data_IF_991496309173
#
_entry.id   IF_991496309173
#
_cell.length_a   1.000
_cell.length_b   1.000
_cell.length_c   1.000
_cell.angle_alpha   90.00
_cell.angle_beta   90.00
_cell.angle_gamma   90.00
#
_symmetry.space_group_name_H-M   'P 1'
#
loop_
_entity.id
_entity.type
_entity.pdbx_description
1 polymer ?
#
# COMPACT_ATOMS: atom_id res chain seq x y z
N UNK A 1 2.89 3.18 18.89
CA UNK A 1 2.20 2.82 18.12
C UNK A 1 2.51 3.34 16.82
N UNK A 2 3.08 2.04 15.75
CA UNK A 2 3.67 2.30 14.66
C UNK A 2 2.76 1.71 13.63
N UNK A 3 2.69 2.85 12.75
CA UNK A 3 1.39 2.71 11.47
C UNK A 3 2.31 1.64 10.09
N UNK A 4 1.88 0.97 10.05
CA UNK A 4 2.57 0.08 8.78
C UNK A 4 2.21 0.73 7.58
N UNK A 5 3.32 1.33 7.16
CA UNK A 5 3.89 1.52 5.69
C UNK A 5 3.96 1.07 4.69
N UNK A 6 3.65 0.69 3.25
CA UNK A 6 3.90 -0.27 1.94
C UNK A 6 4.99 0.73 1.05
N UNK A 7 6.27 0.40 1.47
CA UNK A 7 7.03 0.85 0.32
C UNK A 7 6.50 -0.54 -0.86
N UNK A 8 6.61 0.50 -2.21
CA UNK A 8 6.45 -0.39 -3.54
C UNK A 8 7.82 -0.02 -4.35
N UNK A 9 8.60 -0.67 -4.26
CA UNK A 9 9.87 -1.42 -5.22
C UNK A 9 9.23 -1.84 -6.67
N UNK A 10 9.80 -1.28 -7.80
CA UNK A 10 9.65 -1.46 -9.08
C UNK A 10 10.24 -3.02 -9.16
N UNK A 11 11.60 -3.03 -8.37
CA UNK A 11 12.47 -4.50 -8.37
C UNK A 11 11.85 -5.09 -7.31
N UNK A 12 11.31 -4.95 -6.20
CA UNK A 12 11.17 -6.08 -5.18
C UNK A 12 9.91 -6.45 -4.92
N UNK A 13 8.94 -5.75 -5.73
CA UNK A 13 7.23 -5.40 -5.03
C UNK A 13 7.05 -4.55 -3.63
N UNK A 14 6.09 -4.84 -3.15
CA UNK A 14 5.42 -4.25 -1.78
C UNK A 14 6.37 -4.92 -0.58
N UNK A 15 6.23 -3.96 0.13
CA UNK A 15 7.34 -4.58 1.57
C UNK A 15 6.14 -3.83 2.58
N UNK A 16 6.02 -4.29 3.72
CA UNK A 16 5.29 -3.88 4.84
C UNK A 16 6.60 -3.02 5.76
N UNK A 17 6.65 -1.96 5.81
CA UNK A 17 7.61 -0.41 6.88
C UNK A 17 6.97 -0.24 7.57
N UNK A 18 7.75 -0.27 9.29
CA UNK A 18 7.19 0.22 10.31
C UNK A 18 8.30 1.60 10.76
N UNK A 19 8.51 2.27 11.11
CA UNK A 19 9.36 3.53 11.26
C UNK A 19 9.36 3.56 12.89
N UNK A 20 10.62 3.26 13.29
CA UNK A 20 10.85 3.76 14.82
C UNK A 20 11.85 4.38 15.02
N UNK A 21 12.03 5.29 15.73
CA UNK A 21 12.93 6.37 16.27
C UNK A 21 13.47 6.76 15.26
N UNK A 22 13.05 7.38 13.97
CA UNK A 22 13.60 7.91 12.27
C UNK A 22 13.97 6.65 11.55
N UNK A 23 14.17 5.38 11.67
CA UNK A 23 14.77 4.42 11.30
C UNK A 23 13.39 3.19 10.69
N UNK A 24 13.77 3.19 9.34
CA UNK A 24 13.16 2.10 8.84
C UNK A 24 13.17 1.01 8.97
N UNK A 25 12.34 0.41 9.16
CA UNK A 25 12.38 -1.53 9.67
C UNK A 25 11.33 -1.99 8.68
N UNK A 26 11.79 -3.23 7.64
CA UNK A 26 11.17 -4.03 6.46
C UNK A 26 10.41 -4.90 7.22
N UNK A 27 9.52 -6.05 6.65
CA UNK A 27 9.09 -7.18 7.40
C UNK A 27 9.78 -8.50 6.52
N UNK A 28 10.42 -9.19 7.06
CA UNK A 28 11.75 -9.98 7.36
C UNK A 28 11.31 -11.20 6.33
N UNK A 29 9.75 -11.68 6.37
CA UNK A 29 9.21 -12.44 6.31
C UNK A 29 8.58 -12.08 4.52
N UNK A 30 8.36 -11.13 4.04
CA UNK A 30 7.45 -10.44 3.03
C UNK A 30 9.01 -10.28 2.75
N UNK A 31 10.27 -9.55 2.94
CA UNK A 31 11.49 -9.32 2.12
C UNK A 31 11.79 -10.61 1.35
N UNK A 32 12.27 -11.73 2.16
CA UNK A 32 12.86 -13.15 1.87
C UNK A 32 11.36 -14.03 0.57
N UNK A 33 10.32 -13.25 1.00
CA UNK A 33 8.91 -13.67 0.31
C UNK A 33 9.27 -13.62 -1.67
N UNK A 34 9.36 -12.13 -1.05
CA UNK A 34 9.44 -10.68 -2.15
C UNK A 34 11.06 -10.76 -3.34
N UNK A 35 11.89 -11.73 -2.79
CA UNK A 35 13.09 -12.11 -3.01
C UNK A 35 13.15 -13.68 -3.39
N UNK A 36 12.02 -14.70 -3.61
CA UNK A 36 11.67 -15.74 -3.90
C UNK A 36 12.73 -16.58 -3.34
N UNK A 37 12.77 -16.68 -2.03
CA UNK A 37 13.78 -17.34 -1.06
C UNK A 37 12.43 -18.89 -0.75
N UNK A 38 13.49 -20.08 -0.87
CA UNK A 38 12.26 -21.15 -0.86
C UNK A 38 11.63 -21.25 0.46
N UNK A 39 12.58 -20.84 1.13
CA UNK A 39 12.43 -20.88 2.85
C UNK A 39 12.59 -19.36 3.44
N UNK A 40 11.64 -18.51 3.33
CA UNK A 40 11.91 -17.44 3.92
C UNK A 40 12.40 -17.48 5.76
N UNK A 41 12.43 -18.12 6.36
CA UNK A 41 12.75 -18.60 7.75
C UNK A 41 14.16 -18.85 7.30
N UNK A 42 14.84 -19.71 6.37
CA UNK A 42 16.14 -20.11 6.49
C UNK A 42 16.67 -19.32 5.91
N UNK A 43 16.24 -18.35 4.89
CA UNK A 43 16.87 -16.89 3.99
C UNK A 43 17.19 -16.00 5.55
N UNK A 44 16.14 -15.80 6.19
CA UNK A 44 16.30 -14.63 7.17
C UNK A 44 17.56 -15.39 8.17
N UNK A 45 17.58 -16.26 8.58
CA UNK A 45 18.73 -16.90 9.49
C UNK A 45 20.10 -17.12 9.07
N UNK A 46 20.20 -17.25 7.67
CA UNK A 46 21.54 -17.68 6.96
C UNK A 46 21.66 -16.17 6.72
N UNK A 47 20.82 -15.21 6.14
CA UNK A 47 21.87 -14.29 5.45
C UNK A 47 21.79 -12.82 6.67
N UNK A 48 20.38 -12.63 7.14
CA UNK A 48 20.60 -11.33 8.07
C UNK A 48 21.07 -12.31 9.94
N UNK A 49 22.19 -10.87 10.59
CA UNK A 49 22.39 -10.45 11.42
C UNK A 49 21.40 -10.93 12.28
N UNK A 50 21.94 -11.03 13.46
CA UNK A 50 20.75 -11.19 15.13
C UNK A 50 20.45 -9.90 15.59
N UNK A 51 21.67 -8.49 15.26
CA UNK A 51 21.75 -7.27 15.46
C UNK A 51 20.64 -6.74 14.59
N UNK A 52 20.77 -7.01 13.05
CA UNK A 52 19.72 -6.66 12.26
C UNK A 52 18.44 -7.43 12.02
N UNK A 53 17.56 -7.94 13.49
CA UNK A 53 16.24 -8.55 13.35
C UNK A 53 15.63 -7.54 14.53
N UNK A 54 14.20 -7.55 14.23
CA UNK A 54 13.60 -6.58 15.75
C UNK A 54 12.33 -7.90 15.60
N UNK A 55 11.45 -8.26 16.58
CA UNK A 55 10.16 -8.41 16.87
C UNK A 55 9.52 -6.97 17.51
N UNK A 56 8.34 -7.03 16.09
CA UNK A 56 7.73 -5.83 16.77
C UNK A 56 6.36 -6.43 16.76
N UNK A 57 5.22 -5.52 17.67
CA UNK A 57 3.99 -5.83 17.56
C UNK A 57 3.31 -5.08 16.71
N UNK A 58 2.11 -5.79 15.92
CA UNK A 58 1.41 -5.53 14.46
C UNK A 58 0.03 -5.82 14.78
N UNK A 59 -0.59 -4.96 14.85
CA UNK A 59 -1.86 -4.84 14.13
C UNK A 59 -2.54 -5.15 13.53
N UNK A 60 -3.26 -6.62 13.22
CA UNK A 60 -3.79 -7.44 11.50
C UNK A 60 -4.76 -6.61 11.36
N UNK A 61 -5.62 -6.86 10.08
CA UNK A 61 -6.37 -6.55 9.43
C UNK A 61 -7.98 -6.62 10.41
N UNK A 62 -7.65 -7.74 11.23
CA UNK A 62 -8.66 -8.32 12.10
C UNK A 62 -8.79 -7.56 13.58
N UNK A 63 -7.76 -6.74 13.62
CA UNK A 63 -7.29 -5.69 15.19
C UNK A 63 -6.99 -6.97 16.27
N UNK A 64 -6.01 -7.85 16.17
CA UNK A 64 -5.53 -8.95 16.56
C UNK A 64 -3.61 -8.65 17.02
N UNK A 65 -3.45 -8.63 18.24
CA UNK A 65 -1.85 -7.94 18.03
C UNK A 65 -1.07 -9.46 17.96
N UNK A 66 -0.30 -9.13 16.75
CA UNK A 66 0.56 -10.47 16.36
C UNK A 66 2.04 -9.65 16.25
N UNK A 67 3.33 -10.76 17.40
CA UNK A 67 4.42 -10.40 16.99
C UNK A 67 5.11 -10.79 15.40
N UNK A 68 5.58 -10.01 15.21
CA UNK A 68 6.48 -10.24 13.87
C UNK A 68 8.07 -9.19 13.27
N UNK A 69 8.00 -10.22 12.60
CA UNK A 69 10.11 -10.04 12.45
C UNK A 69 9.94 -9.23 11.48
N UNK A 70 11.04 -7.83 12.03
CA UNK A 70 11.52 -7.07 10.86
C UNK A 70 12.72 -6.66 10.64
N UNK A 71 13.26 -6.31 9.48
CA UNK A 71 15.07 -6.27 9.23
C UNK A 71 15.24 -4.93 9.42
N UNK A 72 16.08 -4.55 10.35
CA UNK A 72 16.94 -3.32 9.10
C UNK A 72 17.26 -3.08 8.14
N UNK A 73 17.44 -1.69 7.20
CA UNK A 73 18.05 -1.80 5.93
C UNK A 73 19.41 -2.63 6.14
N UNK A 74 20.43 -2.28 6.56
CA UNK A 74 21.71 -3.68 6.42
C UNK A 74 21.10 -4.95 5.91
N UNK A 75 20.23 -5.81 7.11
CA UNK A 75 19.43 -6.99 7.12
C UNK A 75 18.85 -6.82 5.59
N UNK A 76 18.10 -5.44 5.47
CA UNK A 76 17.50 -5.87 3.49
C UNK A 76 18.44 -6.18 2.75
N UNK A 77 20.16 -5.57 2.62
CA UNK A 77 20.47 -5.76 2.16
C UNK A 77 21.12 -6.86 1.84
N UNK A 78 21.67 -7.41 2.95
CA UNK A 78 22.00 -8.82 3.05
C UNK A 78 20.99 -9.50 2.59
N UNK A 79 19.66 -9.93 2.77
CA UNK A 79 19.34 -10.76 1.85
C UNK A 79 19.22 -10.69 0.51
N UNK A 80 18.79 -9.36 -0.07
CA UNK A 80 19.22 -8.63 -1.84
C UNK A 80 20.69 -9.24 -1.87
N UNK A 81 21.53 -9.26 -1.37
CA UNK A 81 22.89 -9.86 -1.99
C UNK A 81 22.94 -11.35 -1.98
N UNK A 82 22.13 -12.09 -0.62
CA UNK A 82 21.92 -13.28 -0.74
C UNK A 82 21.17 -13.95 -1.89
N UNK A 83 19.97 -13.43 -2.36
CA UNK A 83 19.43 -13.55 -3.19
C UNK A 83 19.91 -13.37 -4.99
N UNK A 84 20.81 -12.32 -5.01
CA UNK A 84 21.62 -12.05 -6.00
C UNK A 84 22.90 -13.37 -6.57
N UNK A 85 23.12 -14.04 -5.48
CA UNK A 85 24.31 -15.28 -5.41
C UNK A 85 23.61 -16.77 -5.32
N UNK A 86 22.31 -16.63 -4.65
CA UNK A 86 21.98 -18.39 -4.59
C UNK A 86 20.35 -17.95 -4.86
N UNK A 87 19.87 -16.90 -5.30
CA UNK A 87 18.86 -17.13 -5.44
C UNK A 87 17.72 -18.08 -6.64
N UNK A 88 16.77 -18.88 -5.98
CA UNK A 88 16.81 -20.10 -7.36
C UNK A 88 15.91 -19.22 -8.27
N UNK A 89 15.35 -18.14 -8.25
CA UNK A 89 14.36 -17.29 -9.44
C UNK A 89 15.37 -16.39 -9.78
N UNK A 90 15.54 -16.45 -11.36
CA UNK A 90 16.64 -16.43 -12.16
C UNK A 90 16.17 -14.63 -12.58
N UNK A 91 14.93 -14.47 -12.81
CA UNK A 91 14.73 -12.88 -13.33
C UNK A 91 15.01 -11.92 -11.68
N UNK A 92 14.54 -12.49 -10.53
CA UNK A 92 14.84 -11.72 -9.18
C UNK A 92 16.67 -11.99 -9.43
N UNK A 93 17.19 -13.05 -9.14
CA UNK A 93 18.47 -13.30 -9.06
C UNK A 93 19.15 -12.31 -10.11
N UNK A 94 18.93 -11.75 -11.45
CA UNK A 94 19.45 -10.97 -12.44
C UNK A 94 18.69 -9.26 -11.71
N UNK A 95 17.83 -9.56 -11.12
CA UNK A 95 17.68 -8.00 -10.94
C UNK A 95 18.28 -8.13 -9.43
N UNK A 96 18.39 -8.73 -8.91
CA UNK A 96 19.50 -8.52 -7.18
C UNK A 96 20.59 -8.12 -7.66
N UNK A 97 21.42 -8.85 -8.68
CA UNK A 97 22.50 -8.68 -9.23
C UNK A 97 23.03 -7.27 -10.32
N UNK A 98 22.07 -6.81 -10.72
CA UNK A 98 22.09 -5.28 -11.25
C UNK A 98 21.74 -4.35 -10.11
N UNK A 99 21.34 -4.35 -8.73
CA UNK A 99 21.06 -3.92 -7.49
C UNK A 99 22.52 -3.72 -7.14
N UNK A 100 22.98 -5.22 -6.78
CA UNK A 100 24.79 -5.41 -6.01
C UNK A 100 25.49 -4.67 -6.93
N UNK A 101 25.38 -4.97 -8.57
CA UNK A 101 26.77 -4.32 -8.81
C UNK A 101 26.74 -2.76 -9.08
N UNK A 102 25.07 -1.96 -9.17
CA UNK A 102 25.26 -0.21 -9.31
C UNK A 102 25.70 0.03 -7.71
N UNK A 103 25.17 -1.36 -6.34
CA UNK A 103 25.80 -0.56 -5.38
C UNK A 103 27.46 -0.77 -5.39
N UNK A 104 28.60 -1.44 -5.49
CA UNK A 104 29.30 -1.75 -5.73
C UNK A 104 30.40 -1.36 -6.54
N UNK A 105 29.98 -1.00 -7.98
CA UNK A 105 30.49 -0.38 -8.96
C UNK A 105 30.14 1.37 -9.19
N UNK A 106 29.20 2.13 -8.65
CA UNK A 106 28.72 3.14 -8.85
C UNK A 106 28.48 4.10 -7.13
N UNK A 107 27.49 3.50 -6.73
CA UNK A 107 27.00 4.18 -5.30
C UNK A 107 29.35 4.31 -4.03
N UNK A 108 29.08 2.87 -3.69
CA UNK A 108 29.98 3.08 -2.84
C UNK A 108 31.39 3.65 -3.56
N UNK A 109 31.80 3.12 -4.98
CA UNK A 109 33.11 3.77 -5.04
C UNK A 109 32.96 5.56 -5.33
N UNK A 110 31.45 6.36 -5.68
CA UNK A 110 31.42 7.30 -5.55
C UNK A 110 31.70 8.36 -4.51
N UNK A 111 30.46 7.62 -2.87
CA UNK A 111 30.60 7.73 -1.83
C UNK A 111 32.19 7.92 -1.32
N UNK A 112 32.79 6.51 -1.79
CA UNK A 112 34.36 6.73 -1.52
C UNK A 112 35.09 7.78 -2.02
N UNK A 113 35.17 8.34 -2.88
CA UNK A 113 36.26 9.13 -3.53
C UNK A 113 35.07 10.94 -2.99
N UNK A 114 34.40 10.75 -3.29
CA UNK A 114 33.23 12.75 -3.04
C UNK A 114 32.63 12.59 -1.86
N UNK A 115 32.56 11.78 -1.12
CA UNK A 115 32.13 11.93 0.30
C UNK A 115 30.60 11.68 -0.14
N UNK A 116 29.96 11.93 -1.28
CA UNK A 116 28.78 12.03 -1.26
C UNK A 116 28.00 10.96 -2.58
N UNK A 117 26.90 10.65 -2.72
CA UNK A 117 26.08 10.32 -3.63
C UNK A 117 25.52 11.07 -4.17
N UNK A 118 25.40 11.02 -5.05
CA UNK A 118 24.13 12.12 -5.92
C UNK A 118 23.53 11.52 -7.12
N UNK A 119 22.12 11.14 -7.05
CA UNK A 119 21.51 10.95 -8.37
C UNK A 119 21.07 11.72 -9.47
N UNK A 120 21.81 11.79 -10.22
CA UNK A 120 21.67 12.39 -11.73
C UNK A 120 20.23 12.13 -11.97
N UNK A 121 19.08 12.88 -11.36
CA UNK A 121 17.94 12.68 -12.16
C UNK A 121 17.78 13.28 -13.36
N UNK A 122 18.32 12.71 -14.63
CA UNK A 122 17.76 13.19 -15.83
C UNK A 122 16.14 13.17 -15.77
N UNK A 123 15.83 13.94 -14.86
CA UNK A 123 13.92 14.52 -15.25
C UNK A 123 14.48 15.27 -16.54
N UNK A 124 14.09 14.38 -17.85
CA UNK A 124 13.73 15.54 -18.80
C UNK A 124 12.76 16.58 -18.45
N UNK A 125 12.98 17.79 -19.06
CA UNK A 125 11.53 18.54 -18.72
C UNK A 125 10.18 17.98 -19.82
N UNK A 126 9.61 16.99 -20.43
CA UNK A 126 8.69 16.29 -20.94
C UNK A 126 7.91 15.21 -19.63
N UNK A 127 9.35 14.32 -18.98
CA UNK A 127 8.63 13.76 -17.71
C UNK A 127 7.97 14.44 -16.71
N UNK A 128 8.27 15.98 -16.43
CA UNK A 128 7.23 16.35 -15.68
C UNK A 128 5.70 16.89 -16.07
N UNK A 129 5.53 17.35 -17.41
CA UNK A 129 4.02 16.85 -18.32
C UNK A 129 3.21 15.85 -18.15
N UNK A 130 4.30 14.89 -18.37
CA UNK A 130 3.10 13.53 -17.84
C UNK A 130 2.91 13.33 -16.91
N UNK A 131 3.47 13.43 -15.67
CA UNK A 131 3.12 13.49 -13.95
C UNK A 131 2.17 14.57 -13.61
N UNK A 132 1.52 15.85 -14.50
CA UNK A 132 1.09 16.55 -14.19
C UNK A 132 -0.61 16.28 -14.98
N UNK A 133 -0.23 15.87 -16.29
CA UNK A 133 -1.39 15.14 -16.72
C UNK A 133 -1.82 13.85 -15.88
N UNK A 134 -0.91 12.89 -15.51
CA UNK A 134 -1.74 11.81 -14.87
C UNK A 134 -2.05 12.10 -13.22
N UNK A 135 -1.97 13.29 -12.88
CA UNK A 135 -2.83 14.23 -11.20
C UNK A 135 -4.05 14.35 -11.89
N UNK A 136 -4.36 15.24 -13.14
CA UNK A 136 -5.55 15.84 -13.69
C UNK A 136 -6.42 14.38 -13.85
N UNK A 137 -5.88 13.76 -14.52
CA UNK A 137 -6.85 12.33 -14.76
C UNK A 137 -6.94 11.72 -13.63
N UNK A 138 -7.00 11.73 -12.69
CA UNK A 138 -7.12 11.01 -11.25
C UNK A 138 -7.94 11.85 -10.63
N UNK A 139 -7.43 13.08 -10.65
CA UNK A 139 -8.49 14.18 -10.14
C UNK A 139 -9.86 14.54 -10.54
N UNK A 140 -10.05 14.22 -12.03
CA UNK A 140 -11.03 13.55 -12.89
C UNK A 140 -12.07 12.44 -12.56
N UNK A 141 -11.06 11.44 -12.48
CA UNK A 141 -12.10 9.95 -12.03
C UNK A 141 -12.72 10.57 -11.02
N UNK A 142 -11.70 10.87 -10.03
CA UNK A 142 -12.58 10.53 -8.81
C UNK A 142 -13.79 12.06 -8.59
N UNK A 143 -13.72 12.87 -9.06
CA UNK A 143 -14.36 13.75 -9.09
C UNK A 143 -16.12 12.77 -9.97
N UNK A 144 -15.74 12.71 -11.41
CA UNK A 144 -16.50 11.52 -11.98
C UNK A 144 -17.13 10.49 -11.18
N UNK A 145 -16.25 9.83 -10.11
CA UNK A 145 -16.92 8.48 -9.74
C UNK A 145 -17.56 9.75 -8.52
N UNK A 146 -17.53 10.34 -7.78
CA UNK A 146 -18.34 11.40 -6.65
C UNK A 146 -19.90 11.84 -7.31
N UNK A 147 -19.57 12.17 -8.31
CA UNK A 147 -20.50 12.82 -9.44
C UNK A 147 -21.41 11.76 -9.15
N UNK A 148 -20.98 10.39 -9.86
CA UNK A 148 -22.09 9.31 -10.48
C UNK A 148 -22.99 8.65 -9.13
N UNK A 149 -21.66 9.05 -7.51
CA UNK A 149 -22.49 8.30 -6.28
C UNK A 149 -23.28 9.38 -6.16
N UNK A 150 -23.29 10.61 -6.34
CA UNK A 150 -23.92 11.66 -5.69
C UNK A 150 -25.76 11.70 -6.63
N UNK A 151 -25.18 11.51 -7.98
CA UNK A 151 -26.20 11.02 -9.06
C UNK A 151 -27.31 10.03 -8.37
N UNK A 152 -26.58 9.27 -8.45
CA UNK A 152 -27.46 7.92 -7.93
C UNK A 152 -28.30 7.68 -6.80
N UNK A 153 -27.64 8.70 -5.30
CA UNK A 153 -28.61 8.98 -4.06
C UNK A 153 -29.37 10.18 -4.79
N UNK A 154 -29.40 10.71 -5.09
CA UNK A 154 -30.28 11.98 -5.68
C UNK A 154 -31.25 11.15 -6.48
N UNK A 155 -31.18 10.18 -7.22
CA UNK A 155 -32.29 9.33 -7.67
C UNK A 155 -32.95 8.53 -6.88
N UNK A 156 -32.63 7.77 -6.10
CA UNK A 156 -32.99 7.00 -4.68
C UNK A 156 -33.80 8.08 -4.24
N UNK A 157 -33.04 8.84 -3.72
CA UNK A 157 -33.92 9.74 -2.76
C UNK A 157 -35.41 10.53 -3.54
N UNK A 158 -35.33 10.69 -4.57
CA UNK A 158 -36.67 11.03 -5.46
C UNK A 158 -37.43 10.06 -5.42
N UNK A 159 -36.89 8.66 -5.35
CA UNK A 159 -37.39 7.10 -5.67
C UNK A 159 -38.67 7.32 -4.36
N UNK A 160 -37.51 7.57 -3.45
CA UNK A 160 -38.44 7.74 -1.73
C UNK A 160 -39.52 8.68 -1.56
N UNK A 161 -39.27 9.54 -1.91
CA UNK A 161 -40.00 11.00 -1.45
C UNK A 161 -41.25 10.66 -2.77
N UNK A 162 -41.28 9.84 -3.47
CA UNK A 162 -42.11 9.46 -4.71
C UNK A 162 -43.37 8.49 -3.84
N UNK A 163 -42.23 7.75 -3.31
CA UNK A 163 -43.11 6.14 -2.57
C UNK A 163 -43.77 6.09 -1.18
N UNK A 164 -43.61 8.15 -0.23
CA UNK A 164 -44.14 9.07 0.49
C UNK A 164 -45.30 9.34 0.24
N UNK A 165 -45.38 10.02 -0.79
CA UNK A 165 -46.35 11.00 -1.17
C UNK A 165 -47.54 9.92 -2.00
N UNK A 166 -47.73 8.70 -2.41
CA UNK A 166 -48.14 7.57 -2.12
C UNK A 166 -48.55 7.01 -0.81
N UNK A 167 -48.09 6.81 -0.15
CA UNK A 167 -48.46 5.78 1.04
C UNK A 167 -48.99 7.21 1.60
N UNK A 168 -48.85 8.81 2.10
CA UNK A 168 -49.71 9.76 2.34
C UNK A 168 -51.24 9.47 1.99
N UNK A 169 -51.99 8.87 0.72
CA UNK A 169 -52.37 8.78 -0.30
C UNK A 169 -53.56 7.76 0.06
N UNK A 170 -53.08 6.60 1.02
CA UNK A 170 -53.61 5.43 1.09
C UNK A 170 -54.53 5.89 3.01
N UNK A 171 -55.69 4.89 1.77
CA UNK A 171 -57.21 5.38 3.15
C UNK A 171 -57.38 4.96 4.31
N UNK A 172 -56.34 3.52 4.43
CA UNK A 172 -56.04 3.12 5.72
C UNK A 172 -55.36 3.99 7.00
N UNK A 173 -55.51 4.64 7.87
CA UNK A 173 -54.37 4.88 8.59
C UNK A 173 -53.44 4.35 9.63
N UNK A 174 -53.76 2.84 9.50
CA UNK A 174 -52.61 2.45 10.17
C UNK A 174 -52.04 1.60 9.20
N UNK A 175 -52.07 1.34 8.49
CA UNK A 175 -51.35 0.87 6.64
C UNK A 175 -50.27 2.30 6.76
N UNK A 176 -51.00 3.23 6.29
CA UNK A 176 -50.19 4.82 6.00
C UNK A 176 -49.56 4.77 6.77
N UNK A 177 -49.65 4.74 8.18
CA UNK A 177 -48.97 5.52 9.22
C UNK A 177 -47.39 3.95 9.41
N UNK A 178 -47.87 2.70 9.01
CA UNK A 178 -46.48 1.77 8.89
C UNK A 178 -45.80 1.96 7.42
N UNK A 179 -46.36 2.54 6.54
CA UNK A 179 -45.55 2.84 5.66
C UNK A 179 -45.25 3.81 5.38
N UNK A 180 -44.72 4.79 6.36
CA UNK A 180 -44.67 6.78 6.43
C UNK A 180 -43.75 6.27 7.25
N UNK A 181 -43.71 5.20 8.74
CA UNK A 181 -42.47 5.22 9.56
C UNK A 181 -41.28 4.11 8.72
N UNK A 182 -42.10 3.01 8.01
CA UNK A 182 -41.30 2.23 6.89
C UNK A 182 -40.26 3.39 6.10
N UNK A 183 -41.03 3.98 4.97
CA UNK A 183 -39.93 5.01 4.51
C UNK A 183 -39.27 5.84 5.15
N UNK A 184 -39.29 6.28 5.90
CA UNK A 184 -39.05 7.19 6.93
C UNK A 184 -37.40 6.56 7.20
N UNK A 185 -37.31 5.45 7.98
CA UNK A 185 -36.27 4.73 8.77
C UNK A 185 -35.31 4.46 7.23
N UNK A 186 -36.09 3.92 6.43
CA UNK A 186 -35.04 3.96 4.60
C UNK A 186 -34.63 4.79 4.09
N UNK A 187 -35.14 6.05 4.12
CA UNK A 187 -34.73 7.45 4.17
C UNK A 187 -33.41 8.04 5.15
N UNK A 188 -33.46 7.72 5.69
CA UNK A 188 -32.47 8.34 6.66
C UNK A 188 -31.11 7.17 6.88
N UNK A 189 -31.37 5.80 6.02
CA UNK A 189 -30.25 4.99 5.59
C UNK A 189 -29.52 5.58 4.51
N UNK A 190 -29.83 6.49 3.31
CA UNK A 190 -29.73 6.81 2.06
C UNK A 190 -28.93 8.13 2.35
N UNK A 191 -29.72 8.84 3.59
CA UNK A 191 -28.68 10.62 4.03
C UNK A 191 -27.22 10.63 4.79
#
# INVERSE_FOLDING_TARGET
MNEIQVFNSSAFGKLPIIEIDGKEYFGATEAAKALSFANPWDAIKNYVDKDDLADHEVIDSLGRKQSKKFVTEPGLYALIFGAARQGNNPEIKAKAKEFQKWVFDEVLPSIRKTGIYQVQTNVSMNDWYLIEDEKELREERKSKNARNYAMKLNAETRQMETRLKIAERVSDPVIRQRLINQLGQQMMEVM
#
